data_IF_375944525278
#
_entry.id   IF_375944525278
#
_cell.length_a   1.000
_cell.length_b   1.000
_cell.length_c   1.000
_cell.angle_alpha   90.00
_cell.angle_beta   90.00
_cell.angle_gamma   90.00
#
_symmetry.space_group_name_H-M   'P 1'
#
loop_
_entity.id
_entity.type
_entity.pdbx_description
1 polymer ?
#
# COMPACT_ATOMS: atom_id res chain seq x y z
N UNK A 1 43.40 -21.03 -84.24
CA UNK A 1 43.43 -20.17 -83.84
C UNK A 1 42.74 -19.16 -83.45
N UNK A 2 42.61 -18.63 -82.59
CA UNK A 2 41.21 -17.75 -81.58
C UNK A 2 40.18 -19.41 -80.95
N UNK A 3 40.35 -19.20 -79.56
CA UNK A 3 40.14 -18.84 -78.52
C UNK A 3 39.06 -18.13 -78.20
N UNK A 4 38.00 -18.57 -77.90
CA UNK A 4 37.19 -17.92 -76.53
C UNK A 4 36.85 -18.60 -75.39
N UNK A 5 37.07 -18.71 -74.47
CA UNK A 5 37.00 -18.61 -72.92
C UNK A 5 35.59 -18.19 -72.55
N UNK A 6 34.80 -18.90 -71.52
CA UNK A 6 33.50 -18.63 -71.01
C UNK A 6 33.66 -17.86 -70.50
N UNK A 7 32.14 -17.03 -70.17
CA UNK A 7 31.73 -15.93 -68.97
C UNK A 7 30.33 -16.29 -68.18
N UNK A 8 31.02 -16.74 -67.30
CA UNK A 8 30.43 -17.38 -65.68
C UNK A 8 28.93 -16.90 -65.65
N UNK A 9 28.03 -17.47 -65.63
CA UNK A 9 26.78 -17.30 -64.68
C UNK A 9 26.97 -17.20 -63.12
N UNK A 10 27.80 -16.84 -62.67
CA UNK A 10 27.84 -16.84 -61.38
C UNK A 10 28.42 -15.46 -61.10
N UNK A 11 28.50 -14.68 -61.70
CA UNK A 11 28.85 -12.66 -61.52
C UNK A 11 27.03 -12.35 -61.20
N UNK A 12 26.19 -13.15 -61.79
CA UNK A 12 24.89 -12.06 -61.75
C UNK A 12 23.98 -12.58 -60.36
N UNK A 13 24.63 -13.79 -59.63
CA UNK A 13 23.70 -14.07 -58.35
C UNK A 13 24.70 -13.25 -56.90
N UNK A 14 25.79 -12.92 -57.31
CA UNK A 14 26.37 -11.97 -55.97
C UNK A 14 26.25 -10.94 -56.05
N UNK A 15 25.96 -9.97 -57.78
CA UNK A 15 25.59 -8.64 -57.40
C UNK A 15 24.17 -8.52 -56.59
N UNK A 16 23.25 -8.84 -57.33
CA UNK A 16 21.78 -9.65 -56.30
C UNK A 16 22.01 -9.76 -54.55
N UNK A 17 23.20 -10.52 -53.92
CA UNK A 17 23.23 -11.07 -52.88
C UNK A 17 23.97 -9.34 -52.23
N UNK A 18 24.86 -8.94 -53.14
CA UNK A 18 25.33 -7.67 -52.40
C UNK A 18 24.55 -6.45 -51.82
N UNK A 19 23.80 -6.14 -52.48
CA UNK A 19 22.80 -5.32 -52.46
C UNK A 19 21.73 -5.25 -51.65
N UNK A 20 21.67 -6.36 -50.57
CA UNK A 20 20.96 -6.56 -49.55
C UNK A 20 21.62 -6.78 -48.31
N UNK A 21 22.73 -6.30 -48.49
CA UNK A 21 23.76 -6.61 -47.13
C UNK A 21 23.91 -4.86 -46.61
N UNK A 22 23.36 -3.88 -45.54
CA UNK A 22 24.06 -3.51 -44.54
C UNK A 22 23.88 -1.78 -45.02
N UNK A 23 22.70 -1.44 -45.57
CA UNK A 23 21.95 -0.16 -45.02
C UNK A 23 21.95 -0.09 -43.74
N UNK A 24 22.75 0.57 -42.19
CA UNK A 24 21.38 0.45 -41.49
C UNK A 24 20.31 1.59 -42.16
N UNK A 25 18.94 1.13 -42.07
CA UNK A 25 17.91 1.58 -42.42
C UNK A 25 17.85 3.23 -41.23
N UNK A 26 18.07 3.64 -41.57
CA UNK A 26 18.13 5.16 -40.67
C UNK A 26 16.40 4.82 -40.16
N UNK A 27 15.93 4.29 -38.69
CA UNK A 27 15.30 4.14 -38.29
C UNK A 27 14.37 5.57 -38.55
N UNK A 28 12.98 5.64 -39.09
CA UNK A 28 12.52 6.70 -38.74
C UNK A 28 12.18 7.87 -37.50
N UNK A 29 12.09 8.49 -36.83
CA UNK A 29 11.66 9.35 -36.15
C UNK A 29 10.36 9.33 -35.53
N UNK A 30 9.43 8.83 -36.39
CA UNK A 30 8.14 7.74 -35.64
C UNK A 30 8.33 6.49 -35.18
N UNK A 31 9.68 5.94 -36.03
CA UNK A 31 9.52 4.81 -34.74
C UNK A 31 10.82 4.99 -33.91
N UNK A 32 11.38 6.11 -33.80
CA UNK A 32 12.46 6.16 -32.89
C UNK A 32 11.67 6.34 -31.61
N UNK A 33 10.41 7.41 -31.67
CA UNK A 33 9.63 7.65 -30.81
C UNK A 33 8.60 6.43 -30.21
N UNK A 34 8.02 6.04 -30.61
CA UNK A 34 7.31 4.41 -30.35
C UNK A 34 8.22 3.44 -29.51
N UNK A 35 9.27 3.14 -30.01
CA UNK A 35 10.84 2.65 -29.26
C UNK A 35 10.53 3.32 -28.04
N UNK A 36 11.36 4.67 -27.91
CA UNK A 36 10.80 5.18 -26.94
C UNK A 36 10.16 4.67 -26.24
N UNK A 37 8.69 5.11 -26.46
CA UNK A 37 7.56 4.98 -25.37
C UNK A 37 7.00 3.66 -24.76
N UNK A 38 7.55 2.21 -25.66
CA UNK A 38 7.29 0.72 -25.71
C UNK A 38 8.52 1.10 -23.85
N UNK A 39 9.90 1.05 -24.66
CA UNK A 39 10.57 1.00 -23.33
C UNK A 39 10.81 1.32 -22.47
N UNK A 40 10.21 2.52 -22.60
CA UNK A 40 9.72 3.27 -21.05
C UNK A 40 8.41 2.45 -19.93
N UNK A 41 7.90 2.39 -20.90
CA UNK A 41 6.50 1.35 -20.25
C UNK A 41 7.24 -0.20 -19.78
N UNK A 42 8.34 -0.62 -20.71
CA UNK A 42 9.18 -1.91 -19.85
C UNK A 42 9.62 -1.59 -18.66
N UNK A 43 10.55 -0.46 -18.32
CA UNK A 43 11.69 -0.42 -17.76
C UNK A 43 10.53 0.00 -16.30
N UNK A 44 9.59 0.87 -16.73
CA UNK A 44 8.41 1.11 -15.24
C UNK A 44 7.89 -0.35 -14.66
N UNK A 45 7.58 -1.57 -15.93
CA UNK A 45 7.22 -2.98 -15.74
C UNK A 45 7.88 -3.57 -15.06
N UNK A 46 9.76 -2.98 -14.87
CA UNK A 46 10.29 -4.17 -14.23
C UNK A 46 10.92 -3.90 -13.05
N UNK A 47 10.70 -2.03 -12.52
CA UNK A 47 10.19 -1.88 -10.95
C UNK A 47 9.18 -2.71 -10.50
N UNK A 48 7.99 -2.09 -11.30
CA UNK A 48 6.59 -2.60 -10.78
C UNK A 48 6.76 -4.23 -10.09
N UNK A 49 7.31 -5.18 -11.29
CA UNK A 49 7.21 -6.84 -11.04
C UNK A 49 8.28 -6.81 -9.99
N UNK A 50 9.16 -6.11 -9.26
CA UNK A 50 10.11 -6.08 -8.04
C UNK A 50 9.35 -6.10 -6.58
N UNK A 51 8.50 -4.95 -7.02
CA UNK A 51 7.48 -4.48 -5.70
C UNK A 51 6.07 -5.59 -5.72
N UNK A 52 5.79 -5.88 -6.73
CA UNK A 52 4.43 -6.75 -6.94
C UNK A 52 5.17 -8.38 -5.90
N UNK A 53 5.94 -8.97 -7.00
CA UNK A 53 6.83 -9.67 -6.35
C UNK A 53 7.25 -10.19 -4.84
N UNK A 54 7.69 -8.87 -4.08
CA UNK A 54 8.19 -8.57 -2.77
C UNK A 54 6.30 -8.91 -2.13
N UNK A 55 5.78 -8.15 -2.42
CA UNK A 55 4.70 -7.96 -1.79
C UNK A 55 3.61 -9.47 -1.85
N UNK A 56 3.77 -9.79 -2.82
CA UNK A 56 3.01 -11.57 -3.33
C UNK A 56 3.80 -12.27 -2.47
N UNK A 57 5.32 -12.37 -2.22
CA UNK A 57 5.63 -13.31 -0.91
C UNK A 57 4.88 -13.32 0.24
N UNK A 58 4.48 -12.20 0.76
CA UNK A 58 3.75 -12.15 1.77
C UNK A 58 2.76 -12.60 2.22
N UNK A 59 1.96 -13.27 1.09
CA UNK A 59 0.66 -13.78 1.14
C UNK A 59 1.01 -15.19 2.32
N UNK A 60 1.69 -15.92 1.50
CA UNK A 60 2.70 -17.33 2.16
C UNK A 60 3.03 -17.12 3.78
N UNK A 61 3.50 -16.17 3.92
CA UNK A 61 3.82 -16.25 5.22
C UNK A 61 2.61 -15.60 6.58
N UNK A 62 1.43 -14.84 5.54
CA UNK A 62 0.55 -14.66 6.85
C UNK A 62 -0.38 -16.16 6.50
N UNK A 63 -0.56 -16.92 5.83
CA UNK A 63 -1.35 -17.96 5.25
C UNK A 63 -0.71 -18.90 6.68
N UNK A 64 0.58 -19.20 6.77
CA UNK A 64 1.21 -19.70 7.65
C UNK A 64 1.32 -19.51 9.30
N UNK A 65 1.32 -18.02 9.40
CA UNK A 65 1.38 -17.37 10.71
C UNK A 65 0.06 -17.30 11.16
N UNK A 66 -0.98 -17.25 10.41
CA UNK A 66 -2.63 -17.62 10.86
C UNK A 66 -2.98 -19.30 10.86
N UNK A 67 -2.17 -20.14 9.96
CA UNK A 67 -2.84 -21.61 10.47
C UNK A 67 -1.94 -21.68 11.39
N UNK A 68 -0.74 -21.72 11.95
CA UNK A 68 0.14 -21.59 12.98
C UNK A 68 -0.96 -21.25 14.47
N UNK A 69 -1.28 -19.97 14.07
CA UNK A 69 -2.33 -18.85 15.71
C UNK A 69 -3.22 -20.10 15.77
N UNK A 70 -4.10 -20.44 14.62
CA UNK A 70 -5.52 -21.10 14.96
C UNK A 70 -5.22 -22.37 15.46
N UNK A 71 -3.77 -23.23 15.09
CA UNK A 71 -3.73 -24.02 16.07
C UNK A 71 -3.51 -23.96 17.38
N UNK A 72 -2.74 -23.25 17.68
CA UNK A 72 -2.26 -22.89 19.08
C UNK A 72 -3.70 -22.76 19.87
N UNK A 73 -4.69 -21.85 19.06
CA UNK A 73 -5.67 -21.64 20.18
C UNK A 73 -6.89 -22.59 19.99
N UNK A 74 -6.66 -23.55 18.99
CA UNK A 74 -7.30 -24.79 19.07
C UNK A 74 -7.07 -25.72 20.74
N UNK A 75 -5.83 -25.80 20.38
CA UNK A 75 -4.68 -26.76 21.73
C UNK A 75 -5.38 -25.59 23.52
N UNK A 76 -5.79 -24.23 23.08
CA UNK A 76 -5.95 -23.71 24.30
C UNK A 76 -7.65 -24.15 24.51
N UNK A 77 -8.33 -24.11 23.65
CA UNK A 77 -9.45 -24.42 23.77
C UNK A 77 -10.04 -25.60 24.39
N UNK A 78 -8.97 -26.76 23.47
CA UNK A 78 -8.98 -28.25 24.42
C UNK A 78 -8.16 -27.71 25.41
N UNK A 79 -7.29 -27.57 25.83
CA UNK A 79 -6.84 -27.29 28.04
C UNK A 79 -7.85 -26.82 28.56
N UNK A 80 -9.17 -25.45 28.02
CA UNK A 80 -9.91 -25.17 28.98
C UNK A 80 -11.00 -26.40 28.94
N UNK A 81 -11.45 -27.29 27.99
CA UNK A 81 -11.99 -28.12 28.42
C UNK A 81 -11.68 -29.11 29.37
N UNK A 82 -10.74 -29.74 29.41
CA UNK A 82 -10.10 -30.21 30.15
C UNK A 82 -10.25 -29.80 32.12
N UNK A 83 -9.64 -28.45 31.84
CA UNK A 83 -9.31 -27.86 33.12
C UNK A 83 -11.07 -27.21 34.03
N UNK A 84 -12.04 -27.35 33.30
CA UNK A 84 -13.47 -27.00 33.41
C UNK A 84 -13.76 -27.36 35.12
N UNK A 85 -13.57 -26.28 35.86
CA UNK A 85 -13.74 -26.44 37.62
C UNK A 85 -12.62 -25.90 38.35
N UNK A 86 -11.88 -25.40 37.88
CA UNK A 86 -10.58 -24.97 38.72
C UNK A 86 -10.69 -23.15 38.66
N UNK A 87 -10.82 -22.24 39.56
CA UNK A 87 -10.68 -20.87 39.58
C UNK A 87 -9.50 -20.07 39.40
N UNK A 88 -8.16 -21.48 39.29
CA UNK A 88 -6.92 -21.30 39.33
C UNK A 88 -7.01 -21.10 37.96
N UNK A 89 -7.64 -22.05 37.11
CA UNK A 89 -7.24 -22.58 35.52
C UNK A 89 -7.65 -21.33 34.91
N UNK A 90 -9.08 -20.55 35.06
CA UNK A 90 -9.19 -19.42 34.79
C UNK A 90 -8.43 -18.40 34.48
N UNK A 91 -7.69 -18.07 35.62
CA UNK A 91 -6.56 -17.18 35.00
C UNK A 91 -5.49 -17.34 34.91
N UNK A 92 -4.62 -18.73 34.44
CA UNK A 92 -3.76 -19.13 33.88
C UNK A 92 -4.51 -19.31 32.43
N UNK A 93 -5.30 -19.75 32.09
CA UNK A 93 -5.95 -19.69 30.36
C UNK A 93 -6.43 -17.97 30.19
N UNK A 94 -6.11 -17.42 30.86
CA UNK A 94 -6.52 -15.87 30.43
C UNK A 94 -5.21 -15.30 30.22
N UNK A 95 -4.17 -15.88 30.66
CA UNK A 95 -2.68 -15.38 30.61
C UNK A 95 -2.21 -16.14 29.62
N UNK A 96 -2.75 -17.34 29.30
CA UNK A 96 -2.37 -17.86 27.89
C UNK A 96 -2.78 -17.24 26.47
N UNK A 97 -4.13 -16.90 26.80
CA UNK A 97 -4.60 -16.14 25.63
C UNK A 97 -4.48 -14.72 25.25
N UNK A 98 -4.12 -13.90 25.99
CA UNK A 98 -3.24 -12.87 25.91
C UNK A 98 -2.60 -12.36 25.23
N UNK A 99 -1.22 -13.00 25.21
CA UNK A 99 0.00 -13.15 24.04
C UNK A 99 -0.79 -13.93 22.34
N UNK A 100 -1.82 -14.89 22.37
CA UNK A 100 -2.14 -14.98 21.18
C UNK A 100 -2.97 -13.84 20.32
N UNK A 101 -4.03 -13.62 21.32
CA UNK A 101 -4.54 -12.18 20.99
C UNK A 101 -4.04 -10.65 20.56
N UNK A 102 -2.78 -10.77 21.39
CA UNK A 102 -2.26 -9.30 20.93
C UNK A 102 -1.55 -9.76 19.37
N UNK A 103 -1.09 -10.92 19.07
CA UNK A 103 -0.22 -11.66 18.00
C UNK A 103 -1.51 -11.36 16.88
N UNK A 104 -2.52 -12.20 16.90
CA UNK A 104 -3.07 -11.59 15.98
C UNK A 104 -3.78 -10.67 15.23
N UNK A 105 -3.60 -9.52 16.16
CA UNK A 105 -4.16 -7.96 16.17
C UNK A 105 -2.99 -7.26 15.35
N UNK A 106 -1.76 -8.13 15.73
CA UNK A 106 -0.68 -7.35 14.89
C UNK A 106 -0.88 -8.13 13.46
N UNK A 107 -0.79 -9.29 13.14
CA UNK A 107 -1.31 -9.67 11.60
C UNK A 107 -2.21 -8.68 10.99
N UNK A 108 -2.94 -8.55 11.95
CA UNK A 108 -4.33 -7.97 11.16
C UNK A 108 -3.71 -6.40 11.04
N UNK A 109 -3.41 -5.82 11.59
CA UNK A 109 -2.47 -4.55 10.75
C UNK A 109 -1.29 -4.52 10.17
N UNK A 110 -0.41 -6.00 10.00
CA UNK A 110 0.03 -6.12 8.67
C UNK A 110 -0.74 -6.58 7.55
N UNK A 111 -1.53 -7.15 7.50
CA UNK A 111 -2.98 -7.52 6.41
C UNK A 111 -3.26 -6.45 6.04
N UNK A 112 -3.25 -5.48 6.89
CA UNK A 112 -4.43 -4.03 6.14
C UNK A 112 -3.34 -3.58 5.41
N UNK A 113 -2.17 -3.04 6.19
CA UNK A 113 -1.02 -2.95 5.89
C UNK A 113 -0.79 -3.34 4.22
N UNK A 114 -0.65 -4.59 3.78
CA UNK A 114 -0.61 -5.41 2.70
C UNK A 114 -1.68 -4.93 1.66
N UNK A 115 -2.95 -4.92 2.14
CA UNK A 115 -4.14 -4.19 1.01
C UNK A 115 -3.62 -3.06 0.73
N UNK A 116 -3.55 -2.29 1.72
CA UNK A 116 -3.34 -0.89 1.09
C UNK A 116 -2.33 -0.44 0.26
N UNK A 117 -1.44 -1.55 0.18
CA UNK A 117 0.12 -1.43 -0.87
C UNK A 117 -0.25 -2.70 -2.06
N UNK A 118 -1.43 -3.11 -2.05
CA UNK A 118 -2.13 -4.09 -3.21
C UNK A 118 -2.94 -3.37 -4.06
N UNK A 119 -3.97 -2.39 -3.13
CA UNK A 119 -4.27 -0.92 -4.03
C UNK A 119 -3.75 0.32 -4.90
N UNK A 120 -2.52 -0.01 -4.23
CA UNK A 120 -1.24 1.48 -5.00
C UNK A 120 -0.70 0.36 -6.37
N UNK A 121 -0.88 -1.02 -6.17
CA UNK A 121 -0.26 -1.44 -7.23
C UNK A 121 -1.15 -1.91 -8.07
N UNK A 122 -2.46 -1.85 -7.62
CA UNK A 122 -3.42 -1.99 -8.70
C UNK A 122 -3.67 -0.84 -9.35
N UNK A 123 -3.86 0.59 -8.84
CA UNK A 123 -3.76 1.39 -9.77
C UNK A 123 -3.06 1.75 -10.73
N UNK A 124 -1.23 1.32 -10.02
CA UNK A 124 -0.72 1.31 -11.27
C UNK A 124 -0.88 0.56 -12.73
N UNK A 125 -1.40 -0.56 -12.16
CA UNK A 125 -1.87 -1.91 -13.08
C UNK A 125 -2.54 -1.25 -14.15
N UNK A 126 -3.81 -0.56 -13.84
CA UNK A 126 -4.88 0.36 -14.77
C UNK A 126 -4.17 1.37 -15.42
N UNK A 127 -3.25 2.18 -14.74
CA UNK A 127 -2.62 3.36 -15.14
C UNK A 127 -1.49 3.44 -16.39
N UNK A 128 -0.81 1.97 -16.22
CA UNK A 128 -0.36 1.29 -17.31
C UNK A 128 -1.04 0.67 -18.65
N UNK A 129 -1.67 0.26 -18.08
CA UNK A 129 -3.01 -0.42 -19.15
C UNK A 129 -3.60 0.60 -20.03
N UNK A 130 -3.45 2.13 -19.15
CA UNK A 130 -4.08 3.14 -19.93
C UNK A 130 -2.81 3.55 -20.84
N UNK A 131 -1.75 3.80 -20.09
CA UNK A 131 -0.85 4.29 -21.36
C UNK A 131 -0.59 3.49 -22.43
N UNK A 132 -0.65 1.92 -22.23
CA UNK A 132 -1.19 1.34 -23.12
C UNK A 132 -2.08 1.46 -24.37
N UNK A 133 -2.77 1.60 -23.66
CA UNK A 133 -4.26 2.24 -24.49
C UNK A 133 -4.10 3.51 -25.62
N UNK A 134 -3.16 4.35 -25.17
CA UNK A 134 -2.67 5.82 -25.54
C UNK A 134 -1.47 5.40 -26.43
N UNK A 135 -0.72 4.84 -26.58
CA UNK A 135 0.45 4.53 -27.48
C UNK A 135 0.05 3.73 -29.01
N UNK A 136 -1.45 2.51 -28.11
CA UNK A 136 -2.18 1.80 -29.47
C UNK A 136 -2.86 3.03 -30.15
N UNK A 137 -3.45 4.08 -29.66
CA UNK A 137 -4.21 4.78 -30.30
C UNK A 137 -2.90 5.59 -31.00
N UNK A 138 -2.14 6.18 -30.75
CA UNK A 138 -0.94 7.34 -31.25
C UNK A 138 -0.35 6.57 -32.96
N UNK A 139 -0.23 5.08 -32.64
CA UNK A 139 0.00 4.19 -33.20
C UNK A 139 -0.60 3.95 -34.86
N UNK A 140 -1.76 3.89 -34.16
CA UNK A 140 -3.38 3.81 -35.01
C UNK A 140 -3.22 5.15 -35.97
N UNK A 141 -3.07 6.38 -35.07
CA UNK A 141 -3.31 7.72 -35.50
C UNK A 141 -2.02 8.09 -36.54
N UNK A 142 -0.43 7.50 -36.48
CA UNK A 142 0.43 8.06 -37.07
C UNK A 142 0.28 7.04 -38.60
N UNK A 143 0.33 5.61 -38.62
CA UNK A 143 -0.29 4.93 -39.63
C UNK A 143 -1.02 6.03 -40.84
N UNK A 144 -2.38 6.25 -40.19
CA UNK A 144 -3.23 6.70 -41.28
C UNK A 144 -2.72 8.05 -41.77
N UNK A 145 -2.13 9.33 -40.59
CA UNK A 145 -1.32 10.43 -41.53
C UNK A 145 -0.05 10.05 -42.26
N UNK A 146 0.61 8.96 -42.32
CA UNK A 146 1.18 8.41 -42.95
C UNK A 146 1.27 7.49 -44.42
N UNK A 147 -0.42 7.34 -44.34
CA UNK A 147 -1.26 6.82 -45.26
C UNK A 147 -1.43 8.05 -46.32
N UNK A 148 -1.74 9.09 -45.88
CA UNK A 148 -1.81 10.48 -46.58
C UNK A 148 -1.45 11.36 -46.98
N UNK A 149 0.44 10.96 -46.42
CA UNK A 149 1.78 11.30 -47.17
C UNK A 149 2.07 10.33 -48.02
N UNK A 150 2.53 11.28 -49.24
CA UNK A 150 3.07 10.99 -50.29
C UNK A 150 4.91 9.84 -49.56
N UNK A 151 5.30 10.00 -48.97
CA UNK A 151 6.79 9.76 -48.34
C UNK A 151 6.60 8.25 -47.65
N UNK A 152 5.23 7.68 -46.60
CA UNK A 152 4.88 6.66 -46.43
C UNK A 152 6.07 6.38 -45.04
N UNK A 153 6.33 7.57 -44.01
CA UNK A 153 7.07 7.69 -43.49
C UNK A 153 6.73 6.58 -41.97
N UNK A 154 5.60 6.30 -42.08
CA UNK A 154 5.18 5.04 -41.08
C UNK A 154 4.42 3.95 -41.62
N UNK A 155 5.46 3.02 -42.26
CA UNK A 155 4.87 1.64 -42.59
C UNK A 155 3.46 0.76 -42.07
N UNK A 156 2.95 0.42 -42.89
CA UNK A 156 1.60 -0.98 -42.07
C UNK A 156 2.63 -1.86 -41.42
N UNK A 157 3.54 -2.00 -42.08
CA UNK A 157 4.50 -3.11 -41.53
C UNK A 157 5.47 -3.12 -39.71
N UNK A 158 5.78 -1.56 -39.74
CA UNK A 158 6.06 -0.64 -38.55
C UNK A 158 5.08 -0.91 -37.69
N UNK A 159 4.07 -0.05 -37.99
CA UNK A 159 2.51 -0.43 -37.23
C UNK A 159 2.36 -1.51 -36.95
N UNK A 160 1.92 -2.76 -37.48
CA UNK A 160 1.33 -4.04 -37.21
C UNK A 160 2.54 -4.68 -35.86
N UNK A 161 4.03 -4.75 -36.26
CA UNK A 161 4.87 -4.65 -35.48
C UNK A 161 4.81 -4.04 -33.74
N UNK A 162 4.42 -2.95 -33.86
CA UNK A 162 4.49 -1.67 -32.42
C UNK A 162 2.81 -2.34 -31.85
N UNK A 163 1.82 -2.33 -32.55
CA UNK A 163 0.78 -2.97 -32.55
C UNK A 163 0.62 -4.44 -31.39
N UNK A 164 1.42 -4.97 -32.11
CA UNK A 164 1.75 -6.75 -31.66
C UNK A 164 2.58 -6.62 -30.06
N UNK A 165 3.73 -5.56 -30.21
CA UNK A 165 4.10 -5.45 -28.90
C UNK A 165 3.48 -5.09 -27.39
N UNK A 166 2.69 -3.85 -27.82
CA UNK A 166 1.32 -3.59 -27.08
C UNK A 166 0.80 -4.39 -26.59
N UNK A 167 -0.17 -4.68 -28.03
CA UNK A 167 -1.03 -5.94 -27.58
C UNK A 167 -0.40 -7.19 -26.61
N UNK A 168 0.67 -7.64 -27.07
CA UNK A 168 1.51 -8.24 -25.76
C UNK A 168 1.48 -8.12 -24.23
N UNK A 169 1.95 -6.79 -23.77
CA UNK A 169 1.74 -5.85 -22.87
C UNK A 169 0.53 -5.72 -22.23
N UNK A 170 -0.37 -5.67 -23.05
CA UNK A 170 -1.61 -5.28 -22.12
C UNK A 170 -2.38 -6.52 -21.98
N UNK A 171 -1.91 -7.70 -22.19
CA UNK A 171 -2.63 -8.74 -22.12
C UNK A 171 -1.73 -9.55 -20.87
N UNK A 172 -0.15 -9.08 -21.04
CA UNK A 172 0.37 -9.65 -19.56
C UNK A 172 0.04 -8.78 -18.18
N UNK A 173 -0.75 -7.54 -18.35
CA UNK A 173 -0.98 -6.43 -17.65
C UNK A 173 -2.29 -6.83 -17.19
N UNK A 174 -3.16 -7.58 -18.15
CA UNK A 174 -4.27 -7.70 -17.03
C UNK A 174 -4.02 -8.77 -16.55
N UNK A 175 -3.10 -10.02 -16.64
CA UNK A 175 -2.93 -11.22 -16.29
C UNK A 175 -2.21 -11.06 -14.24
N UNK A 176 -1.89 -10.01 -14.79
CA UNK A 176 -1.29 -9.32 -13.67
C UNK A 176 -2.63 -8.77 -12.74
N UNK A 177 -3.05 -8.05 -13.33
CA UNK A 177 -4.34 -7.48 -12.76
C UNK A 177 -5.04 -8.39 -11.97
N UNK A 178 -5.41 -9.89 -12.50
CA UNK A 178 -6.38 -11.02 -12.19
C UNK A 178 -6.02 -11.62 -10.76
N UNK A 179 -4.10 -12.31 -10.93
CA UNK A 179 -3.44 -12.31 -10.09
C UNK A 179 -3.11 -11.34 -8.73
N UNK A 180 -3.61 -9.90 -8.65
CA UNK A 180 -3.47 -9.52 -8.10
C UNK A 180 -4.74 -9.29 -7.06
N UNK A 181 -6.09 -9.28 -8.12
CA UNK A 181 -7.63 -9.26 -7.61
C UNK A 181 -7.50 -10.69 -6.53
N UNK A 182 -7.23 -11.82 -7.34
CA UNK A 182 -7.03 -12.74 -6.31
C UNK A 182 -6.55 -12.75 -5.33
N UNK A 183 -4.99 -12.10 -4.97
CA UNK A 183 -4.27 -11.72 -4.09
C UNK A 183 -4.96 -11.32 -3.01
N UNK A 184 -5.57 -10.15 -3.53
CA UNK A 184 -6.59 -9.50 -2.73
C UNK A 184 -8.06 -9.94 -1.86
N UNK A 185 -8.51 -10.32 -2.89
CA UNK A 185 -9.71 -11.56 -2.11
C UNK A 185 -9.26 -12.60 -1.64
N UNK A 186 -8.07 -13.42 -1.65
CA UNK A 186 -7.62 -13.85 -0.24
C UNK A 186 -7.28 -13.68 1.12
N UNK A 187 -6.41 -12.04 0.74
CA UNK A 187 -5.69 -11.79 1.92
C UNK A 187 -7.13 -10.67 2.98
N UNK A 188 -8.06 -10.44 2.05
CA UNK A 188 -9.43 -9.98 2.57
C UNK A 188 -10.34 -11.10 3.42
N UNK A 189 -9.94 -12.59 2.94
CA UNK A 189 -10.82 -13.94 3.35
C UNK A 189 -9.84 -13.70 4.87
N UNK A 190 -8.36 -13.90 4.46
CA UNK A 190 -7.84 -14.30 5.88
C UNK A 190 -8.58 -13.38 6.94
N UNK A 191 -8.10 -11.88 6.59
CA UNK A 191 -8.51 -10.96 7.36
C UNK A 191 -9.89 -10.99 8.45
N UNK A 192 -11.21 -11.63 7.71
CA UNK A 192 -12.26 -11.53 8.16
C UNK A 192 -12.24 -12.97 9.49
N UNK A 193 -11.16 -14.02 8.92
CA UNK A 193 -11.10 -14.87 9.58
C UNK A 193 -10.65 -14.38 11.18
N UNK A 194 -9.34 -13.46 11.02
CA UNK A 194 -8.44 -13.06 12.39
C UNK A 194 -9.49 -12.37 12.92
N UNK A 195 -10.78 -11.12 12.34
CA UNK A 195 -11.79 -10.73 12.72
C UNK A 195 -12.48 -11.43 13.76
N UNK A 196 -12.85 -12.62 13.18
CA UNK A 196 -13.78 -13.36 13.48
C UNK A 196 -12.85 -14.16 15.13
N UNK A 197 -11.93 -14.68 15.03
CA UNK A 197 -11.01 -15.43 16.20
C UNK A 197 -10.67 -14.17 17.09
N UNK A 198 -10.53 -12.90 17.05
CA UNK A 198 -10.54 -11.86 17.96
C UNK A 198 -11.56 -11.82 18.67
N UNK A 199 -12.72 -11.45 17.68
CA UNK A 199 -13.96 -11.17 18.34
C UNK A 199 -14.38 -12.55 19.57
N UNK A 200 -14.22 -13.55 19.13
CA UNK A 200 -14.29 -14.69 19.71
C UNK A 200 -13.00 -15.36 21.31
N UNK A 201 -12.03 -14.94 20.82
CA UNK A 201 -10.79 -14.41 22.45
C UNK A 201 -11.65 -13.70 22.94
N UNK A 202 -12.39 -12.48 22.44
CA UNK A 202 -12.76 -11.20 23.48
C UNK A 202 -14.30 -11.46 24.46
N UNK A 203 -14.85 -12.07 23.81
CA UNK A 203 -16.30 -12.78 24.20
C UNK A 203 -15.86 -13.27 25.27
N UNK A 204 -14.48 -14.65 25.29
CA UNK A 204 -14.69 -15.62 25.82
C UNK A 204 -13.61 -15.52 27.31
N UNK A 205 -12.71 -14.45 27.11
CA UNK A 205 -11.44 -14.30 27.91
C UNK A 205 -11.84 -12.60 28.37
N UNK A 206 -12.77 -11.83 27.97
CA UNK A 206 -12.78 -10.14 28.19
C UNK A 206 -11.06 -9.44 28.22
N UNK A 207 -10.65 -9.96 27.04
CA UNK A 207 -9.71 -8.95 26.62
C UNK A 207 -9.52 -8.02 26.31
N UNK A 208 -10.61 -7.51 25.48
CA UNK A 208 -10.88 -6.25 25.03
C UNK A 208 -11.48 -5.36 26.61
N UNK A 209 -10.06 -4.30 26.74
CA UNK A 209 -10.47 -3.01 27.86
C UNK A 209 -10.75 -3.56 29.13
N UNK A 210 -10.22 -4.66 29.82
CA UNK A 210 -10.12 -4.78 31.04
C UNK A 210 -9.29 -3.15 31.72
N UNK A 211 -9.68 -1.92 31.22
CA UNK A 211 -9.38 -1.29 32.18
C UNK A 211 -9.99 -1.10 33.63
N UNK A 212 -9.53 -2.01 34.00
CA UNK A 212 -9.63 -2.65 35.38
C UNK A 212 -8.86 -1.17 36.13
N UNK A 213 -9.98 -0.32 36.53
CA UNK A 213 -9.80 0.85 37.85
C UNK A 213 -9.96 -0.33 39.16
N UNK A 214 -8.95 -0.81 38.90
CA UNK A 214 -8.04 -1.26 40.49
C UNK A 214 -7.49 -0.20 40.53
N UNK A 215 -8.03 0.63 41.82
CA UNK A 215 -7.20 1.10 42.70
C UNK A 215 -6.24 0.25 43.05
N UNK A 216 -5.14 0.34 42.66
CA UNK A 216 -3.79 -0.19 43.31
C UNK A 216 -3.62 1.23 43.49
N UNK A 217 -4.18 1.62 44.43
CA UNK A 217 -2.92 2.32 45.68
C UNK A 217 -1.01 2.22 45.50
N UNK A 218 -0.89 1.66 45.07
CA UNK A 218 0.71 2.19 44.65
C UNK A 218 1.13 3.01 46.09
N UNK A 219 2.01 2.47 47.58
CA UNK A 219 1.92 3.47 47.95
C UNK A 219 3.45 4.54 47.50
N UNK A 220 3.42 5.60 47.12
CA UNK A 220 4.68 6.57 46.34
C UNK A 220 5.78 5.95 46.65
N UNK A 221 6.30 5.71 45.69
CA UNK A 221 7.83 5.45 44.79
C UNK A 221 8.38 6.94 44.50
N UNK A 222 8.27 8.02 45.15
CA UNK A 222 10.46 8.87 44.31
C UNK A 222 9.77 9.38 43.18
N UNK A 223 9.71 10.60 43.05
CA UNK A 223 10.14 11.80 42.09
C UNK A 223 11.15 11.65 40.78
N UNK A 224 10.54 11.16 39.77
CA UNK A 224 10.95 11.84 38.58
C UNK A 224 10.44 12.76 37.75
N UNK A 225 10.46 14.25 37.83
CA UNK A 225 9.54 15.24 37.21
C UNK A 225 9.74 14.87 35.54
N UNK A 226 9.21 14.32 35.14
CA UNK A 226 8.60 14.39 33.32
C UNK A 226 7.66 15.83 33.38
N UNK A 227 8.14 16.27 33.12
CA UNK A 227 7.88 17.52 31.68
C UNK A 227 6.41 16.85 31.12
N UNK A 228 5.42 17.20 31.12
CA UNK A 228 4.20 16.29 29.85
C UNK A 228 4.74 16.99 28.52
N UNK A 229 4.62 16.18 27.75
CA UNK A 229 4.95 16.38 26.07
C UNK A 229 4.37 17.49 25.43
N UNK A 230 3.12 18.00 25.89
CA UNK A 230 2.64 19.29 25.45
C UNK A 230 3.44 20.86 26.34
N UNK A 231 4.49 20.79 27.25
CA UNK A 231 5.20 21.45 28.02
C UNK A 231 6.37 21.42 27.26
N UNK A 232 7.13 20.34 26.13
CA UNK A 232 7.72 20.52 25.45
C UNK A 232 7.81 21.00 24.19
N UNK A 233 6.70 19.85 23.25
CA UNK A 233 6.19 20.30 21.65
C UNK A 233 5.95 22.11 21.95
N UNK A 234 4.95 22.61 22.81
CA UNK A 234 4.63 23.47 22.52
C UNK A 234 4.63 24.79 23.87
N UNK A 235 6.10 24.91 24.25
CA UNK A 235 6.47 25.33 25.72
C UNK A 235 5.43 25.32 26.92
N UNK A 236 6.05 25.72 28.06
CA UNK A 236 5.04 26.23 28.96
C UNK A 236 4.21 27.88 28.85
N UNK A 237 3.09 28.18 28.39
CA UNK A 237 2.37 29.28 28.34
C UNK A 237 2.62 30.16 30.04
N UNK A 238 3.01 31.23 30.02
CA UNK A 238 2.87 31.80 31.29
C UNK A 238 1.13 31.80 31.70
N UNK A 239 1.38 31.27 32.72
CA UNK A 239 -0.05 30.87 33.87
C UNK A 239 -0.81 32.67 34.05
N UNK A 240 -1.25 33.09 33.21
CA UNK A 240 -2.52 34.76 33.65
C UNK A 240 -3.02 34.07 34.50
N UNK A 241 -2.32 34.70 35.49
CA UNK A 241 -3.30 34.80 36.72
C UNK A 241 -4.74 35.21 36.79
N UNK A 242 -5.30 35.11 37.23
CA UNK A 242 -6.81 35.32 37.28
C UNK A 242 -6.59 36.14 37.92
N UNK A 243 -7.32 37.40 37.45
CA UNK A 243 -7.35 38.36 38.80
C UNK A 243 -8.33 38.07 40.49
N UNK A 244 -8.07 37.77 41.38
CA UNK A 244 -8.44 37.36 42.39
C UNK A 244 -9.73 38.68 43.00
N UNK A 245 -10.77 38.38 43.49
CA UNK A 245 -11.58 39.02 43.69
C UNK A 245 -11.62 39.87 45.51
N UNK A 246 -10.20 39.17 46.02
CA UNK A 246 -10.22 39.52 47.51
C UNK A 246 -8.98 40.18 47.31
N UNK A 247 -8.68 41.79 47.14
CA UNK A 247 -8.07 42.66 47.31
C UNK A 247 -8.75 43.62 47.95
N UNK A 248 -8.81 43.71 49.21
CA UNK A 248 -9.21 44.67 50.22
C UNK A 248 -9.08 45.94 49.96
N UNK A 249 -10.45 46.77 50.02
CA UNK A 249 -10.56 48.42 50.84
C UNK A 249 -9.62 49.15 50.48
N UNK A 250 -10.06 50.65 49.72
CA UNK A 250 -9.55 52.05 50.42
C UNK A 250 -10.87 52.44 50.41
N UNK A 251 -11.19 53.40 51.62
CA UNK A 251 -12.09 54.07 52.05
C UNK A 251 -11.95 55.54 51.60
N UNK A 252 -12.93 56.25 50.66
CA UNK A 252 -12.84 57.25 50.91
C UNK A 252 -15.24 57.83 50.68
N UNK A 253 -15.68 58.07 51.64
CA UNK A 253 -16.40 59.41 51.95
C UNK A 253 -17.22 59.11 50.90
N UNK A 254 -18.92 59.20 50.99
CA UNK A 254 -19.58 60.51 51.74
C UNK A 254 -21.43 60.02 51.74
N UNK A 255 -22.03 60.20 52.78
CA UNK A 255 -22.80 60.67 52.90
C UNK A 255 -24.31 60.39 52.50
N UNK A 256 -25.31 59.75 52.99
CA UNK A 256 -26.71 60.12 53.19
C UNK A 256 -27.42 59.35 54.21
N UNK A 257 -27.61 60.02 55.28
CA UNK A 257 -28.82 60.24 55.91
C UNK A 257 -30.24 59.52 55.92
N UNK A 258 -29.72 58.53 57.55
CA UNK A 258 -31.33 58.71 57.91
C UNK A 258 -31.97 58.90 58.83
N UNK A 259 -32.78 60.16 58.98
CA UNK A 259 -33.47 60.80 59.50
C UNK A 259 -34.79 60.32 59.84
N UNK A 260 -35.29 60.28 61.61
CA UNK A 260 -35.91 59.78 62.61
C UNK A 260 -36.77 58.29 62.60
N UNK A 261 -36.99 58.05 63.91
CA UNK A 261 -37.36 58.92 64.91
C UNK A 261 -38.02 58.01 66.46
N UNK A 262 -37.65 58.81 67.50
CA UNK A 262 -38.83 58.36 68.61
C UNK A 262 -39.43 57.61 69.36
N UNK A 263 -38.69 56.85 70.30
CA UNK A 263 -39.51 56.68 71.80
C UNK A 263 -39.60 56.59 72.93
N UNK A 264 -39.81 56.87 73.80
CA UNK A 264 -39.86 56.90 75.13
C UNK A 264 -38.83 57.43 76.00
#
# INVERSE_FOLDING_TARGET
MATECPTTEKEVTEDIKVALMDQPETISEIEKRFRMSVDEVLEENLDFWLRFSTTFQQIQKFETEVQDLQSELLKLEEKKRIEDGSSNAKYSLKSDAKPLYNYLREIHTELTVWLEKSMQLKDEVKGRFSSLCDIQEEITAALKESAEDDEFKFTSYQAAKFQGEVLNMKQENNKVADELQAGLDHITTLQLEIERTLAKLNEEFNLAGSKNRQNIQLPHSVSRSRVPLRSFIFGTKPKKHRPSIFSCMHPALYRRHFRSGHNA
#
